data_IF_464254078564
#
_entry.id   IF_464254078564
#
_cell.length_a   1.000
_cell.length_b   1.000
_cell.length_c   1.000
_cell.angle_alpha   90.00
_cell.angle_beta   90.00
_cell.angle_gamma   90.00
#
_symmetry.space_group_name_H-M   'P 1'
#
loop_
_entity.id
_entity.type
_entity.pdbx_description
1 polymer ?
#
# COMPACT_ATOMS: atom_id res chain seq x y z
N UNK A 1 -10.73 3.22 -7.22
CA UNK A 1 -10.04 2.59 -8.50
C UNK A 1 -10.89 1.42 -8.31
N UNK A 2 -10.88 0.55 -9.93
CA UNK A 2 -11.08 -0.71 -9.52
C UNK A 2 -10.04 -1.71 -10.76
N UNK A 3 -10.20 -2.95 -10.65
CA UNK A 3 -8.71 -3.64 -11.80
C UNK A 3 -10.01 -5.05 -11.87
N UNK A 4 -10.57 -5.31 -13.20
CA UNK A 4 -11.10 -6.18 -13.45
C UNK A 4 -10.29 -7.18 -14.30
N UNK A 5 -9.96 -8.84 -14.17
CA UNK A 5 -9.21 -9.50 -14.66
C UNK A 5 -9.90 -10.54 -14.44
N UNK A 6 -9.33 -11.19 -16.37
CA UNK A 6 -10.40 -12.40 -16.84
C UNK A 6 -8.80 -13.55 -17.01
N UNK A 7 -9.93 -14.73 -16.49
CA UNK A 7 -8.76 -15.62 -16.80
C UNK A 7 -9.18 -16.29 -18.17
N UNK A 8 -8.82 -15.87 -19.32
CA UNK A 8 -8.61 -16.90 -20.44
C UNK A 8 -7.13 -18.00 -20.67
N UNK A 9 -6.58 -18.12 -19.75
CA UNK A 9 -5.48 -18.98 -19.72
C UNK A 9 -6.43 -20.80 -19.95
N UNK A 10 -5.39 -21.30 -20.29
CA UNK A 10 -5.88 -23.61 -19.73
C UNK A 10 -5.69 -23.52 -18.81
N UNK A 11 -5.57 -22.94 -17.44
CA UNK A 11 -5.49 -23.64 -16.09
C UNK A 11 -5.68 -22.42 -15.19
N UNK A 12 -5.90 -23.08 -14.16
CA UNK A 12 -6.75 -22.17 -13.09
C UNK A 12 -5.42 -21.05 -12.77
N UNK A 13 -4.96 -19.68 -12.40
CA UNK A 13 -4.19 -18.66 -11.63
C UNK A 13 -4.10 -18.83 -10.44
N UNK A 14 -3.13 -19.72 -9.55
CA UNK A 14 -2.89 -18.84 -8.17
C UNK A 14 -1.99 -18.09 -7.85
N UNK A 15 -2.50 -17.81 -6.91
CA UNK A 15 -1.40 -16.47 -5.75
C UNK A 15 -0.94 -15.20 -6.78
N UNK A 16 -2.02 -14.84 -7.58
CA UNK A 16 -1.69 -13.74 -8.95
C UNK A 16 -1.48 -12.74 -7.89
N UNK A 17 -0.25 -12.37 -8.04
CA UNK A 17 -0.03 -10.70 -7.29
C UNK A 17 0.55 -9.89 -8.33
N UNK A 18 -0.07 -8.59 -8.16
CA UNK A 18 -0.16 -7.73 -9.40
C UNK A 18 1.10 -6.40 -8.74
N UNK A 19 1.73 -5.86 -9.83
CA UNK A 19 1.88 -4.83 -9.33
C UNK A 19 1.50 -3.06 -9.85
N UNK A 20 0.78 -2.45 -8.91
CA UNK A 20 -0.04 -1.11 -8.95
C UNK A 20 1.03 -0.09 -8.56
N UNK A 21 1.73 1.00 -9.61
CA UNK A 21 2.28 1.89 -9.62
C UNK A 21 1.57 3.12 -9.36
N UNK A 22 1.85 3.82 -8.49
CA UNK A 22 1.43 5.38 -8.74
C UNK A 22 2.94 6.01 -8.43
N UNK A 23 2.90 6.80 -9.87
CA UNK A 23 4.00 7.13 -10.29
C UNK A 23 3.74 9.08 -9.82
N UNK A 24 4.41 9.51 -9.22
CA UNK A 24 3.95 11.03 -8.79
C UNK A 24 5.17 11.67 -9.34
N UNK A 25 6.15 11.24 -10.12
CA UNK A 25 7.11 12.15 -11.13
C UNK A 25 6.47 13.77 -11.58
N UNK A 26 5.27 14.06 -12.10
CA UNK A 26 4.64 14.83 -12.80
C UNK A 26 3.96 15.59 -11.69
N UNK A 27 3.80 15.63 -9.99
CA UNK A 27 3.57 16.09 -8.98
C UNK A 27 4.75 16.61 -8.22
N UNK A 28 4.79 17.74 -8.73
CA UNK A 28 6.43 17.79 -8.12
C UNK A 28 6.96 18.16 -6.77
N UNK A 29 5.97 18.56 -5.66
CA UNK A 29 6.01 18.07 -4.39
C UNK A 29 6.30 16.51 -3.63
N UNK A 30 5.71 15.70 -4.83
CA UNK A 30 5.48 14.00 -3.80
C UNK A 30 6.79 13.92 -4.92
N UNK A 31 6.94 14.53 -5.51
CA UNK A 31 8.47 13.88 -7.10
C UNK A 31 10.03 13.77 -6.41
N UNK A 32 10.04 13.93 -5.02
CA UNK A 32 11.87 13.61 -4.79
C UNK A 32 11.85 12.22 -5.03
N UNK A 33 13.46 11.55 -5.20
CA UNK A 33 13.76 10.82 -5.63
C UNK A 33 13.96 10.27 -4.50
N UNK A 34 13.05 9.90 -3.43
CA UNK A 34 13.30 9.25 -1.85
C UNK A 34 12.52 8.24 -1.26
N UNK A 35 12.89 7.79 -0.29
CA UNK A 35 12.04 6.61 -0.01
C UNK A 35 11.38 7.50 1.29
N UNK A 36 12.29 8.27 2.31
CA UNK A 36 11.72 8.97 3.34
C UNK A 36 10.58 9.78 3.69
N UNK A 37 10.04 10.03 2.45
CA UNK A 37 8.31 10.33 2.17
C UNK A 37 7.65 9.72 1.63
N UNK A 38 7.72 8.43 2.02
CA UNK A 38 6.93 7.53 2.93
C UNK A 38 6.17 6.93 3.74
N UNK A 39 5.62 6.78 3.78
CA UNK A 39 4.95 5.93 5.12
C UNK A 39 4.39 4.64 5.12
N UNK A 40 4.56 3.83 6.31
CA UNK A 40 3.77 2.79 6.58
C UNK A 40 3.41 2.58 7.71
N UNK A 41 2.21 2.64 8.06
CA UNK A 41 1.98 2.00 9.57
C UNK A 41 2.48 1.20 10.15
N UNK A 42 3.27 0.75 11.57
CA UNK A 42 3.99 0.09 12.38
C UNK A 42 3.42 -0.26 13.95
N UNK A 43 2.97 -1.59 13.80
CA UNK A 43 2.35 -1.64 15.70
C UNK A 43 2.92 -0.73 16.34
N UNK A 44 2.86 -0.83 17.53
CA UNK A 44 3.41 0.40 18.65
C UNK A 44 4.31 1.29 18.25
N UNK A 45 4.72 1.49 17.43
CA UNK A 45 5.15 2.76 16.75
C UNK A 45 4.42 4.12 15.47
N UNK A 46 3.13 3.50 15.27
CA UNK A 46 2.19 4.25 14.25
C UNK A 46 2.68 4.46 12.80
N UNK A 47 2.80 5.69 12.43
CA UNK A 47 3.12 6.00 11.07
C UNK A 47 4.63 5.92 11.00
N UNK A 48 5.39 5.17 10.24
CA UNK A 48 6.95 5.70 10.24
C UNK A 48 7.24 5.60 8.72
N UNK A 49 8.11 6.65 8.57
CA UNK A 49 8.92 6.53 7.30
C UNK A 49 9.37 5.00 6.85
N UNK A 50 9.57 4.50 5.77
CA UNK A 50 9.23 3.38 4.96
C UNK A 50 10.80 2.88 5.06
N UNK A 51 11.82 3.28 5.00
CA UNK A 51 13.45 3.29 5.43
C UNK A 51 13.70 2.55 6.47
N UNK A 52 12.75 3.49 7.64
CA UNK A 52 13.23 3.32 9.36
C UNK A 52 11.98 2.03 9.54
N UNK A 53 10.76 1.85 9.07
CA UNK A 53 10.45 0.65 9.47
C UNK A 53 10.74 -0.53 9.74
N UNK A 54 10.69 -1.32 11.28
CA UNK A 54 11.94 -2.14 11.25
C UNK A 54 11.74 -3.44 10.42
N UNK A 55 12.95 -3.44 10.11
CA UNK A 55 13.26 -4.94 9.66
C UNK A 55 13.45 -6.30 10.23
N UNK A 56 14.10 -6.05 11.28
CA UNK A 56 14.41 -6.95 12.38
C UNK A 56 13.64 -6.81 13.61
N UNK A 57 13.19 -8.66 14.25
CA UNK A 57 12.19 -9.63 15.57
C UNK A 57 11.61 -9.37 15.67
N UNK A 58 10.64 -10.24 14.86
CA UNK A 58 9.19 -11.07 14.87
C UNK A 58 8.73 -9.82 13.98
N UNK A 59 7.86 -10.90 12.80
CA UNK A 59 6.77 -10.05 11.58
C UNK A 59 5.52 -9.50 12.74
N UNK A 60 5.05 -7.99 12.60
CA UNK A 60 4.48 -7.20 13.50
C UNK A 60 3.56 -7.08 13.07
N UNK A 61 3.45 -6.64 11.97
CA UNK A 61 1.71 -6.75 11.34
C UNK A 61 1.22 -7.60 10.08
N UNK A 62 0.62 -7.75 9.23
CA UNK A 62 -0.19 -7.88 8.06
C UNK A 62 0.29 -8.11 6.49
N UNK A 63 0.91 -6.58 6.49
CA UNK A 63 1.39 -6.26 5.44
C UNK A 63 2.64 -6.21 5.13
N UNK A 64 3.20 -6.65 3.53
CA UNK A 64 4.84 -6.87 3.48
C UNK A 64 5.17 -5.38 2.91
N UNK A 65 6.44 -5.18 3.52
CA UNK A 65 7.33 -4.45 2.81
C UNK A 65 8.72 -4.66 1.56
N UNK A 66 8.51 -4.29 0.18
CA UNK A 66 8.60 -4.65 -0.82
C UNK A 66 8.36 -6.00 -1.33
N UNK A 67 9.19 -6.14 -2.46
CA UNK A 67 8.81 -7.37 -3.67
C UNK A 67 9.88 -8.44 -3.11
N UNK A 68 10.45 -9.21 -2.53
CA UNK A 68 11.34 -9.72 -2.08
C UNK A 68 10.86 -10.38 -0.68
N UNK A 69 10.64 -11.13 -0.18
CA UNK A 69 10.50 -11.98 0.98
C UNK A 69 10.45 -11.83 2.22
N UNK A 70 10.13 -10.20 2.54
CA UNK A 70 10.32 -9.85 3.78
C UNK A 70 9.28 -10.17 4.42
N UNK A 71 8.93 -10.58 5.70
CA UNK A 71 7.95 -10.80 6.49
C UNK A 71 6.98 -10.00 6.61
N UNK A 72 5.52 -10.07 6.99
CA UNK A 72 4.76 -8.83 6.96
C UNK A 72 5.31 -7.82 8.51
N UNK A 73 5.58 -6.64 8.04
CA UNK A 73 5.88 -5.67 9.11
C UNK A 73 4.59 -4.64 8.99
N UNK A 74 3.84 -4.08 8.30
CA UNK A 74 2.72 -2.96 8.82
C UNK A 74 1.33 -4.10 8.47
N UNK A 75 0.97 -3.09 9.54
CA UNK A 75 -0.57 -3.48 9.98
C UNK A 75 -1.68 -3.13 9.23
N UNK A 76 -1.80 -2.03 8.77
CA UNK A 76 -2.29 -1.57 7.81
C UNK A 76 -1.85 -1.50 6.45
N UNK A 77 -3.09 -1.67 5.41
CA UNK A 77 -2.75 -1.99 3.96
C UNK A 77 -2.85 -0.16 3.16
N UNK A 78 -1.82 0.53 3.89
CA UNK A 78 -1.54 1.94 3.06
C UNK A 78 -0.31 1.73 3.25
N UNK A 79 0.07 2.65 2.03
CA UNK A 79 1.20 3.47 2.00
C UNK A 79 0.39 5.03 1.77
N UNK A 80 1.36 5.96 1.98
CA UNK A 80 1.56 7.14 2.26
C UNK A 80 2.86 7.77 1.37
N UNK A 81 2.45 8.56 0.84
CA UNK A 81 3.37 9.85 0.12
C UNK A 81 3.34 11.15 0.96
N UNK A 82 4.06 11.81 1.81
CA UNK A 82 4.08 13.17 2.06
C UNK A 82 4.44 14.05 1.12
N UNK A 83 3.43 15.51 1.18
CA UNK A 83 4.30 16.64 0.07
C UNK A 83 5.75 17.65 1.10
N UNK A 84 6.62 17.45 0.13
CA UNK A 84 7.44 17.93 0.55
C UNK A 84 7.46 20.12 0.23
N UNK A 85 6.42 20.30 0.34
CA UNK A 85 5.71 21.85 0.02
C UNK A 85 4.54 21.74 0.37
N UNK A 86 4.19 21.19 1.23
CA UNK A 86 2.77 21.59 1.76
C UNK A 86 2.29 20.47 3.04
N UNK A 87 1.18 21.00 3.80
CA UNK A 87 0.73 19.75 4.89
C UNK A 87 -0.38 19.15 4.28
N UNK A 88 -0.07 17.96 3.19
CA UNK A 88 -0.92 17.22 2.69
C UNK A 88 0.16 15.81 1.99
N UNK A 89 -1.02 15.18 1.78
CA UNK A 89 -0.38 13.69 1.16
C UNK A 89 -1.46 13.45 0.10
N UNK A 90 -0.61 12.11 -0.31
CA UNK A 90 -1.15 10.86 -1.23
C UNK A 90 -1.34 9.82 -0.23
N UNK A 91 -2.44 8.93 -0.23
CA UNK A 91 -2.16 7.58 0.32
C UNK A 91 -3.32 6.48 -1.13
N UNK A 92 -2.85 5.18 -0.83
CA UNK A 92 -3.01 4.63 -1.20
C UNK A 92 -2.82 3.17 -0.82
N UNK A 93 -4.12 1.96 -1.35
CA UNK A 93 -4.42 1.20 -0.68
C UNK A 93 -5.50 0.20 -2.08
N UNK A 94 -5.47 -0.86 -1.60
CA UNK A 94 -5.95 -2.33 -2.12
C UNK A 94 -7.04 -3.02 -0.78
N UNK A 95 -6.95 -2.30 0.07
CA UNK A 95 -7.94 -2.70 1.34
C UNK A 95 -7.13 -3.88 2.31
N UNK A 96 -8.04 -4.76 2.58
CA UNK A 96 -7.21 -6.06 2.43
C UNK A 96 -6.59 -7.04 1.53
N UNK A 97 -7.26 -6.80 0.36
CA UNK A 97 -6.65 -7.59 -0.81
C UNK A 97 -4.90 -7.16 -1.10
N UNK A 98 -4.77 -6.47 -0.57
CA UNK A 98 -2.81 -5.43 -0.21
C UNK A 98 -2.38 -6.61 -0.23
N UNK A 99 -1.10 -7.00 -0.66
CA UNK A 99 -0.36 -7.90 -0.36
C UNK A 99 1.11 -7.07 0.09
N UNK A 100 1.61 -6.23 -0.31
CA UNK A 100 2.69 -5.54 -0.35
C UNK A 100 2.39 -4.11 -0.70
N UNK A 101 3.37 -3.01 0.24
CA UNK A 101 3.68 -2.14 0.17
C UNK A 101 5.17 -1.94 -0.25
N UNK A 102 5.22 -0.67 -1.41
CA UNK A 102 6.72 -0.96 -1.92
C UNK A 102 6.91 0.57 -2.42
N UNK A 103 8.32 1.11 -2.30
CA UNK A 103 8.68 1.82 -2.70
C UNK A 103 9.90 1.90 -3.37
N UNK A 104 10.55 2.94 -4.52
CA UNK A 104 11.67 2.78 -5.00
C UNK A 104 12.06 4.08 -5.17
N UNK A 105 13.66 4.42 -4.19
CA UNK A 105 14.27 5.80 -3.96
C UNK A 105 14.44 5.89 -5.27
N UNK A 106 14.94 5.49 -6.56
CA UNK A 106 14.97 5.94 -7.71
C UNK A 106 14.10 6.44 -8.99
N UNK A 107 12.78 6.00 -8.32
CA UNK A 107 11.96 6.41 -8.98
C UNK A 107 10.27 7.17 -7.96
N UNK A 108 9.99 8.75 -8.38
CA UNK A 108 8.95 9.18 -7.02
C UNK A 108 7.92 8.03 -7.42
N UNK A 109 7.67 7.08 -7.04
CA UNK A 109 6.36 6.49 -6.85
C UNK A 109 6.47 5.77 -5.42
N UNK A 110 4.87 4.85 -5.54
CA UNK A 110 4.98 4.48 -4.31
C UNK A 110 3.81 3.05 -4.80
N UNK A 111 3.86 2.17 -4.01
CA UNK A 111 2.83 0.75 -4.17
C UNK A 111 2.26 0.29 -3.09
N UNK A 112 0.64 0.33 -3.28
CA UNK A 112 0.65 -1.02 -2.36
C UNK A 112 -0.20 -1.86 -3.72
N UNK A 113 0.63 -3.23 -3.77
CA UNK A 113 0.40 -4.27 -4.80
C UNK A 113 -1.10 -4.89 -4.35
N UNK A 114 -1.67 -5.18 -4.98
CA UNK A 114 -2.95 -6.39 -4.59
C UNK A 114 -2.54 -7.59 -5.13
N UNK A 115 -3.10 -8.74 -4.34
CA UNK A 115 -3.29 -10.27 -4.80
C UNK A 115 -4.24 -10.56 -4.98
N UNK A 116 -4.82 -11.70 -5.92
CA UNK A 116 -5.92 -12.53 -5.76
C UNK A 116 -5.34 -14.11 -5.48
N UNK A 117 -6.28 -14.96 -4.41
CA UNK A 117 -5.63 -16.65 -4.33
C UNK A 117 -5.57 -17.03 -5.68
N UNK A 118 -6.65 -17.00 -5.83
CA UNK A 118 -7.48 -17.71 -7.67
C UNK A 118 -7.93 -16.85 -8.28
N UNK A 119 -7.64 -17.35 -9.34
CA UNK A 119 -9.01 -17.20 -10.61
C UNK A 119 -9.02 -18.57 -11.48
N UNK A 120 -10.20 -18.61 -11.34
CA UNK A 120 -10.37 -20.31 -12.22
C UNK A 120 -10.93 -20.02 -13.83
N UNK A 121 -10.37 -20.93 -14.83
CA UNK A 121 -10.69 -21.00 -16.38
C UNK A 121 -12.11 -20.22 -16.70
N UNK A 122 -11.53 -19.36 -17.40
CA UNK A 122 -13.44 -18.34 -17.83
C UNK A 122 -13.70 -17.49 -16.50
N UNK A 123 -13.09 -17.20 -15.51
CA UNK A 123 -13.56 -16.80 -14.49
C UNK A 123 -13.19 -15.23 -14.50
N UNK A 124 -14.18 -14.11 -14.28
CA UNK A 124 -13.77 -12.57 -14.03
C UNK A 124 -14.04 -12.38 -12.73
N UNK A 125 -13.21 -11.49 -12.37
CA UNK A 125 -12.80 -11.40 -11.00
C UNK A 125 -12.80 -9.41 -10.91
N UNK A 126 -12.90 -9.27 -9.56
CA UNK A 126 -12.65 -7.54 -9.55
C UNK A 126 -11.80 -7.15 -8.29
N UNK A 127 -10.78 -6.00 -7.95
CA UNK A 127 -10.38 -5.93 -6.90
C UNK A 127 -10.86 -4.18 -6.90
N UNK A 128 -10.99 -3.90 -5.30
CA UNK A 128 -11.42 -2.11 -5.44
C UNK A 128 -10.16 -1.65 -5.07
N UNK A 129 -9.73 -0.62 -4.85
CA UNK A 129 -8.33 0.13 -4.22
C UNK A 129 -9.15 1.62 -4.08
N UNK A 130 -8.23 2.51 -3.17
CA UNK A 130 -8.48 3.89 -2.82
C UNK A 130 -7.17 4.66 -3.50
N UNK A 131 -6.96 6.09 -3.72
CA UNK A 131 -6.16 6.77 -3.93
C UNK A 131 -6.73 8.17 -3.45
N UNK A 132 -6.43 8.42 -2.34
CA UNK A 132 -6.51 9.32 -1.40
C UNK A 132 -5.81 10.97 -1.62
N UNK A 133 -5.97 12.16 -1.77
CA UNK A 133 -5.37 13.42 -2.12
C UNK A 133 -5.86 13.80 -0.60
N UNK A 134 -5.63 14.05 0.49
CA UNK A 134 -5.98 14.91 1.99
C UNK A 134 -4.55 15.77 1.83
N UNK A 135 -5.19 17.01 2.37
CA UNK A 135 -5.16 18.27 3.00
C UNK A 135 -4.91 17.94 4.33
N UNK A 136 -3.91 18.13 5.32
CA UNK A 136 -3.32 18.29 6.39
C UNK A 136 -2.30 17.02 6.55
N UNK A 137 -1.86 17.08 8.01
CA UNK A 137 -0.84 16.43 8.62
C UNK A 137 -1.09 15.00 8.77
N UNK A 138 -0.26 13.80 8.55
CA UNK A 138 -0.57 12.72 9.60
C UNK A 138 -1.40 12.10 10.56
N UNK A 139 -1.51 13.26 11.59
CA UNK A 139 -1.96 12.81 12.62
C UNK A 139 -3.93 13.40 12.45
N UNK A 140 -4.24 14.07 11.24
CA UNK A 140 -5.62 14.49 11.09
C UNK A 140 -6.03 13.15 9.79
N UNK A 141 -4.91 12.95 8.84
CA UNK A 141 -5.16 11.97 8.24
C UNK A 141 -5.63 10.77 9.20
N UNK A 142 -4.82 10.49 10.38
CA UNK A 142 -4.82 9.03 11.08
C UNK A 142 -6.78 9.54 11.62
N UNK A 143 -7.13 10.46 12.39
CA UNK A 143 -8.21 10.85 12.66
C UNK A 143 -8.79 10.36 11.57
N UNK A 144 -9.13 11.55 10.41
CA UNK A 144 -9.80 11.11 9.42
C UNK A 144 -10.50 9.60 8.89
N UNK A 145 -9.41 8.76 9.02
CA UNK A 145 -9.02 7.42 8.53
C UNK A 145 -9.67 6.39 9.35
N UNK A 146 -9.17 6.66 11.02
CA UNK A 146 -9.55 5.87 12.22
C UNK A 146 -10.86 5.04 11.75
N UNK A 147 -11.78 5.71 11.89
CA UNK A 147 -12.98 4.73 11.40
C UNK A 147 -13.34 3.33 10.79
N UNK A 148 -12.08 4.30 9.51
CA UNK A 148 -11.98 2.43 7.96
C UNK A 148 -10.64 1.48 8.83
N UNK A 149 -9.39 2.14 9.33
CA UNK A 149 -8.62 1.71 9.69
C UNK A 149 -8.33 0.56 10.32
N UNK A 150 -9.74 1.26 11.81
CA UNK A 150 -10.16 -0.20 12.90
C UNK A 150 -10.66 -1.10 12.51
N UNK A 151 -11.92 -0.85 11.25
CA UNK A 151 -12.26 -1.98 10.37
C UNK A 151 -11.14 -3.11 9.81
N UNK A 152 -10.50 -2.32 9.19
CA UNK A 152 -9.36 -3.19 9.00
C UNK A 152 -8.68 -4.55 9.53
N UNK A 153 -8.31 -4.12 10.92
CA UNK A 153 -7.46 -4.83 11.87
C UNK A 153 -8.28 -5.47 12.88
N UNK A 154 -9.64 -5.34 12.38
CA UNK A 154 -10.87 -6.38 13.37
C UNK A 154 -11.01 -7.85 13.20
N UNK A 155 -11.06 -7.78 11.08
CA UNK A 155 -11.43 -8.70 10.35
C UNK A 155 -10.49 -9.87 10.38
N UNK A 156 -9.27 -10.08 11.12
CA UNK A 156 -8.69 -11.48 11.02
C UNK A 156 -9.33 -12.16 12.57
#
# INVERSE_FOLDING_TARGET
MEIWIKNDSDAVLEDVKLQTCLFLRPIKEFAPYTSENKLVHVPGEGWAPYPQAPREKTPMGSYRLGCRGVPPIADVPVIITVSSRAERLVASTWFTDTYSLVTNPQHPCMHADPAIDRIHVGEETSIRGEVWFFEGGIDDFTEASEAWLCQTSSNR
#
